data_IF_475737567701
#
_entry.id   IF_475737567701
#
_cell.length_a   1.000
_cell.length_b   1.000
_cell.length_c   1.000
_cell.angle_alpha   90.00
_cell.angle_beta   90.00
_cell.angle_gamma   90.00
#
_symmetry.space_group_name_H-M   'P 1'
#
loop_
_entity.id
_entity.type
_entity.pdbx_description
1 polymer ?
#
# COMPACT_ATOMS: atom_id res chain seq x y z
N UNK A 1 0.35 4.38 -4.13
CA UNK A 1 0.57 5.95 -4.62
C UNK A 1 0.39 5.86 -5.48
N UNK A 2 -0.25 7.44 -5.41
CA UNK A 2 -0.15 8.14 -6.74
C UNK A 2 0.99 8.71 -7.10
N UNK A 3 1.46 8.86 -8.50
CA UNK A 3 2.45 9.39 -9.35
C UNK A 3 2.10 11.43 -8.69
N UNK A 4 3.22 11.38 -7.84
CA UNK A 4 3.23 13.08 -7.74
C UNK A 4 4.27 13.53 -8.28
N UNK A 5 3.47 14.55 -9.25
CA UNK A 5 4.05 15.72 -10.13
C UNK A 5 4.72 16.55 -9.34
N UNK A 6 4.09 17.46 -8.56
CA UNK A 6 4.40 18.22 -7.89
C UNK A 6 6.21 18.41 -7.34
N UNK A 7 7.16 19.26 -7.31
CA UNK A 7 8.00 19.17 -6.80
C UNK A 7 7.84 18.88 -5.65
N UNK A 8 8.02 20.09 -4.87
CA UNK A 8 7.83 20.83 -3.60
C UNK A 8 7.38 19.49 -3.02
N UNK A 9 6.22 18.56 -3.08
CA UNK A 9 5.71 18.06 -2.60
C UNK A 9 6.33 16.56 -2.37
N UNK A 10 7.16 16.27 -3.81
CA UNK A 10 8.09 15.28 -3.68
C UNK A 10 9.51 15.15 -3.29
N UNK A 11 9.83 16.45 -2.55
CA UNK A 11 11.09 17.42 -2.24
C UNK A 11 10.67 16.60 -0.50
N UNK A 12 9.22 17.00 -0.17
CA UNK A 12 8.38 16.83 1.59
C UNK A 12 8.74 15.59 1.85
N UNK A 13 7.93 14.54 0.42
CA UNK A 13 7.99 13.24 0.32
C UNK A 13 9.68 12.79 0.35
N UNK A 14 10.49 13.00 0.10
CA UNK A 14 11.94 12.69 0.19
C UNK A 14 12.24 12.83 1.62
N UNK A 15 12.61 13.77 2.18
CA UNK A 15 12.57 14.03 3.45
C UNK A 15 12.02 13.37 4.68
N UNK A 16 10.62 13.44 4.27
CA UNK A 16 9.76 12.33 5.21
C UNK A 16 10.67 10.67 5.12
N UNK A 17 10.80 10.14 4.06
CA UNK A 17 11.38 8.80 3.74
C UNK A 17 12.97 9.20 4.44
N UNK A 18 13.93 9.92 4.71
CA UNK A 18 15.40 10.54 5.23
C UNK A 18 15.08 10.15 6.55
N UNK A 19 13.87 10.64 6.72
CA UNK A 19 13.72 10.65 8.68
C UNK A 19 13.31 9.56 8.88
N UNK A 20 12.34 8.65 8.25
CA UNK A 20 11.63 7.56 8.61
C UNK A 20 13.36 6.99 8.53
N UNK A 21 14.36 6.25 7.51
CA UNK A 21 14.94 5.27 7.39
C UNK A 21 16.03 5.81 9.03
N UNK A 22 16.48 7.06 9.35
CA UNK A 22 17.46 7.49 10.27
C UNK A 22 16.98 7.38 11.52
N UNK A 23 15.54 6.94 11.64
CA UNK A 23 14.82 7.13 13.16
C UNK A 23 15.43 5.89 13.70
N UNK A 24 15.35 6.18 14.74
CA UNK A 24 16.42 4.82 15.83
C UNK A 24 17.75 4.49 15.30
N UNK A 25 18.60 5.07 14.53
CA UNK A 25 19.66 5.49 14.10
C UNK A 25 20.46 6.47 14.10
N UNK A 26 20.11 7.75 13.88
CA UNK A 26 20.43 9.12 14.57
C UNK A 26 19.42 9.79 14.57
N UNK A 27 18.78 10.54 15.78
CA UNK A 27 17.44 11.16 16.02
C UNK A 27 17.84 12.01 15.92
N UNK A 28 18.68 12.96 16.06
CA UNK A 28 18.85 14.38 15.66
C UNK A 28 18.60 14.69 13.96
N UNK A 29 19.71 14.03 12.78
CA UNK A 29 19.18 13.78 11.42
C UNK A 29 17.79 13.65 11.29
N UNK A 30 17.17 12.32 11.85
CA UNK A 30 15.82 12.12 11.81
C UNK A 30 15.05 13.08 12.52
N UNK A 31 14.80 13.97 13.13
CA UNK A 31 14.72 15.15 13.50
C UNK A 31 14.50 16.61 12.73
N UNK A 32 16.23 16.73 11.91
CA UNK A 32 16.05 17.56 10.95
C UNK A 32 15.48 17.13 9.68
N UNK A 33 15.44 15.83 9.04
CA UNK A 33 14.56 15.59 7.91
C UNK A 33 12.82 15.81 8.04
N UNK A 34 12.56 15.31 9.06
CA UNK A 34 11.07 15.50 9.80
C UNK A 34 10.81 17.12 9.51
N UNK A 35 11.84 18.04 10.23
CA UNK A 35 11.71 19.35 10.08
C UNK A 35 11.53 19.76 9.00
N UNK A 36 12.38 19.74 7.69
CA UNK A 36 12.47 20.10 6.70
C UNK A 36 11.36 19.37 5.46
N UNK A 37 10.60 18.27 6.11
CA UNK A 37 9.38 18.54 5.30
C UNK A 37 8.04 19.98 5.15
N UNK A 38 8.44 20.47 6.64
CA UNK A 38 7.78 21.40 6.64
C UNK A 38 8.09 22.63 6.36
N UNK A 39 9.48 22.78 6.57
CA UNK A 39 10.42 24.08 6.41
C UNK A 39 10.51 24.55 4.61
N UNK A 40 10.85 23.43 3.95
CA UNK A 40 10.84 23.31 2.36
C UNK A 40 9.72 24.19 1.67
N UNK A 41 8.38 24.28 2.46
CA UNK A 41 7.44 24.48 1.90
C UNK A 41 7.09 26.04 2.13
N UNK A 42 8.28 26.55 2.64
CA UNK A 42 8.34 28.27 3.02
C UNK A 42 9.49 28.81 2.35
N UNK A 43 8.92 29.89 1.88
CA UNK A 43 10.17 30.58 0.93
C UNK A 43 10.86 31.80 1.81
N UNK A 44 10.02 32.26 3.02
CA UNK A 44 10.79 33.47 3.96
C UNK A 44 10.62 33.63 5.35
N UNK A 45 10.50 32.15 6.27
CA UNK A 45 10.66 31.71 7.45
C UNK A 45 9.68 32.43 8.08
N UNK A 46 8.70 33.70 7.61
CA UNK A 46 7.42 33.86 8.76
C UNK A 46 6.00 32.64 8.57
N UNK A 47 5.61 33.27 9.68
CA UNK A 47 4.61 32.06 10.12
C UNK A 47 4.67 30.27 9.84
N UNK A 48 6.05 29.91 10.19
CA UNK A 48 5.97 28.33 10.46
C UNK A 48 6.20 28.05 12.06
N UNK A 49 6.35 28.66 13.10
CA UNK A 49 6.05 28.89 14.32
C UNK A 49 4.58 28.70 14.50
N UNK A 50 4.30 29.84 14.15
CA UNK A 50 2.98 29.87 14.15
C UNK A 50 1.89 28.43 14.00
N UNK A 51 2.15 27.84 12.53
CA UNK A 51 1.84 26.62 11.99
C UNK A 51 2.00 25.43 13.30
N UNK A 52 3.44 25.50 13.71
CA UNK A 52 3.26 24.33 14.66
C UNK A 52 2.87 24.73 15.81
N UNK A 53 2.34 25.80 16.35
CA UNK A 53 1.29 25.75 17.83
C UNK A 53 0.08 25.89 17.26
N UNK A 54 -0.15 26.08 16.07
CA UNK A 54 -1.80 25.79 15.31
C UNK A 54 -2.44 24.56 15.33
N UNK A 55 -1.32 23.56 15.14
CA UNK A 55 -1.24 22.03 14.67
C UNK A 55 -0.92 21.02 15.89
N UNK A 56 -0.46 21.58 17.21
CA UNK A 56 -0.12 21.11 18.42
C UNK A 56 -1.23 19.89 18.77
N UNK A 57 -2.33 20.63 18.84
CA UNK A 57 -3.69 19.77 19.94
C UNK A 57 -3.93 18.75 18.44
N UNK A 58 -4.09 18.71 17.55
CA UNK A 58 -4.42 18.03 16.75
C UNK A 58 -4.03 16.45 16.70
N UNK A 59 -2.56 16.69 17.29
CA UNK A 59 -1.82 15.16 17.10
C UNK A 59 -2.59 14.38 18.29
N UNK A 60 -2.94 13.31 18.11
CA UNK A 60 -3.30 12.00 18.80
C UNK A 60 -2.25 10.76 19.32
N UNK A 61 -1.24 11.04 18.91
CA UNK A 61 -0.58 9.71 19.33
C UNK A 61 0.06 10.11 20.62
N UNK A 62 -0.04 8.94 21.51
CA UNK A 62 -0.33 9.14 22.85
C UNK A 62 1.45 8.89 23.37
N UNK A 63 2.61 9.60 22.98
CA UNK A 63 3.70 9.95 22.80
C UNK A 63 3.88 10.88 22.87
N UNK A 64 3.35 11.85 21.68
CA UNK A 64 3.06 13.04 21.29
C UNK A 64 2.74 13.81 22.22
N UNK A 65 1.24 13.10 22.59
CA UNK A 65 0.36 14.33 23.85
C UNK A 65 1.20 14.56 24.69
N UNK A 66 1.90 13.24 25.51
CA UNK A 66 2.24 13.08 26.51
C UNK A 66 3.46 13.94 26.69
N UNK A 67 4.38 14.12 25.56
CA UNK A 67 5.47 14.93 25.31
C UNK A 67 5.42 16.92 25.32
N UNK A 68 3.89 16.79 24.23
CA UNK A 68 3.50 18.20 24.74
C UNK A 68 3.11 18.80 26.31
N UNK A 69 2.24 18.12 27.08
CA UNK A 69 2.30 18.03 28.16
C UNK A 69 3.36 18.51 28.75
N UNK A 70 4.48 17.44 28.95
CA UNK A 70 5.48 17.80 29.93
C UNK A 70 6.46 18.72 29.56
N UNK A 71 6.73 19.71 28.27
CA UNK A 71 7.34 20.69 27.43
C UNK A 71 6.00 21.83 28.29
N UNK A 72 4.76 22.20 28.18
CA UNK A 72 3.34 22.71 28.61
C UNK A 72 3.82 22.85 30.24
N UNK A 73 3.95 21.78 30.64
CA UNK A 73 4.34 21.96 32.02
C UNK A 73 5.81 22.76 32.75
N UNK A 74 6.37 22.44 32.16
CA UNK A 74 8.10 23.32 31.97
C UNK A 74 7.62 24.59 31.45
N UNK A 75 6.73 25.16 31.11
CA UNK A 75 6.40 26.15 30.60
C UNK A 75 6.67 26.61 29.33
N UNK A 76 7.32 25.85 28.60
CA UNK A 76 8.00 26.13 27.08
C UNK A 76 6.19 26.32 26.03
N UNK A 77 6.70 27.41 25.38
CA UNK A 77 6.13 27.48 24.48
C UNK A 77 6.47 26.49 23.28
N UNK A 78 6.02 25.53 22.79
CA UNK A 78 5.89 23.60 21.97
C UNK A 78 6.20 24.39 21.27
N UNK A 79 5.50 25.17 20.16
CA UNK A 79 5.40 25.95 18.80
C UNK A 79 6.84 26.11 18.56
N UNK A 80 7.12 27.25 19.29
CA UNK A 80 8.66 28.09 19.26
C UNK A 80 9.81 27.18 19.64
N UNK A 81 9.97 26.22 20.54
CA UNK A 81 10.60 25.41 20.71
C UNK A 81 11.35 24.35 20.02
N UNK A 82 9.90 24.02 18.96
CA UNK A 82 10.17 22.98 18.25
C UNK A 82 10.66 23.65 16.49
N UNK A 83 10.34 24.69 16.84
CA UNK A 83 11.09 25.46 16.02
C UNK A 83 12.58 25.74 15.66
N UNK A 84 12.91 26.47 17.06
CA UNK A 84 14.49 26.64 17.50
C UNK A 84 15.07 25.33 17.69
N UNK A 85 14.60 24.13 17.78
CA UNK A 85 15.18 23.04 17.93
C UNK A 85 15.53 22.09 16.75
N UNK A 86 14.57 22.40 16.02
CA UNK A 86 14.48 21.87 14.24
C UNK A 86 15.83 22.68 13.87
N UNK A 87 15.49 24.07 13.51
CA UNK A 87 16.79 25.32 12.96
C UNK A 87 17.80 24.76 13.46
N UNK A 88 17.96 23.70 14.94
CA UNK A 88 19.53 24.04 15.34
C UNK A 88 19.56 22.48 15.21
N UNK A 89 19.34 21.35 15.06
CA UNK A 89 19.29 20.34 15.68
C UNK A 89 21.00 19.69 15.01
N UNK A 90 21.33 20.03 14.59
CA UNK A 90 22.76 19.36 13.74
C UNK A 90 23.64 20.72 13.62
N UNK A 91 24.93 20.62 13.54
CA UNK A 91 25.59 22.22 13.97
C UNK A 91 25.22 23.01 12.14
N UNK A 92 24.91 24.26 12.42
CA UNK A 92 24.64 25.03 11.11
C UNK A 92 25.97 25.23 11.35
N UNK A 93 26.33 25.31 9.90
CA UNK A 93 27.43 26.29 9.32
C UNK A 93 27.82 27.77 9.72
N UNK A 94 26.64 28.52 10.03
CA UNK A 94 26.71 29.89 10.99
C UNK A 94 27.25 30.04 11.88
N UNK A 95 28.44 30.59 11.79
CA UNK A 95 28.90 31.21 13.57
C UNK A 95 27.95 32.32 13.92
N UNK A 96 27.74 31.80 15.30
CA UNK A 96 27.32 32.57 16.54
C UNK A 96 25.88 32.13 17.35
N UNK A 97 25.69 30.90 16.95
CA UNK A 97 24.24 30.75 17.08
C UNK A 97 24.40 29.32 18.58
N UNK A 98 23.19 29.55 19.11
CA UNK A 98 23.06 28.53 19.86
C UNK A 98 22.78 26.82 19.14
N UNK A 99 24.14 26.26 19.00
CA UNK A 99 24.39 25.03 18.58
C UNK A 99 24.01 23.44 19.61
N UNK A 100 23.29 22.46 18.75
CA UNK A 100 22.87 21.64 19.59
C UNK A 100 23.97 20.55 19.09
N UNK A 101 24.79 20.46 20.06
CA UNK A 101 25.63 19.05 19.86
C UNK A 101 25.27 17.84 20.06
N UNK A 102 25.20 17.33 18.42
CA UNK A 102 24.80 15.59 18.55
C UNK A 102 26.01 14.86 19.75
N UNK A 103 27.18 15.19 20.02
CA UNK A 103 27.90 14.87 20.92
C UNK A 103 27.32 14.80 22.26
N UNK A 104 26.50 16.04 22.48
CA UNK A 104 26.41 16.37 24.00
C UNK A 104 24.93 15.30 24.02
N UNK A 105 25.16 14.73 25.40
CA UNK A 105 24.08 13.65 25.53
C UNK A 105 22.61 14.39 26.48
N UNK A 106 23.01 15.68 26.69
CA UNK A 106 21.74 16.45 27.28
C UNK A 106 20.96 16.45 26.05
N UNK A 107 21.32 17.39 24.83
CA UNK A 107 20.77 17.53 23.54
C UNK A 107 20.43 16.67 23.20
N UNK A 108 21.13 15.09 23.04
CA UNK A 108 21.03 13.98 22.24
C UNK A 108 19.37 13.64 23.13
N UNK A 109 19.70 13.57 24.02
CA UNK A 109 18.65 13.07 24.85
C UNK A 109 17.11 14.03 24.44
N UNK A 110 16.99 15.44 24.33
CA UNK A 110 16.14 16.49 24.46
C UNK A 110 15.64 16.34 23.13
N UNK A 111 16.70 16.00 21.67
CA UNK A 111 15.87 15.90 20.52
C UNK A 111 15.40 14.73 20.11
N UNK A 112 15.70 13.35 20.98
CA UNK A 112 15.19 12.09 20.86
C UNK A 112 13.77 12.29 21.22
N UNK A 113 13.85 12.90 22.64
CA UNK A 113 12.31 13.46 23.12
C UNK A 113 11.17 13.93 22.27
N UNK A 114 11.94 14.84 21.83
CA UNK A 114 11.38 15.81 20.62
C UNK A 114 10.84 15.16 19.29
N UNK A 115 11.30 13.61 19.09
CA UNK A 115 11.39 13.64 17.93
C UNK A 115 9.97 12.65 17.49
N UNK A 116 9.36 12.62 18.31
CA UNK A 116 7.83 11.88 18.39
C UNK A 116 7.00 13.41 17.60
N UNK A 117 7.27 14.47 18.00
CA UNK A 117 6.50 15.63 18.04
C UNK A 117 6.81 16.27 16.45
N UNK A 118 7.95 16.46 15.84
CA UNK A 118 8.12 16.76 14.63
C UNK A 118 7.47 15.63 13.83
N UNK A 119 8.05 14.48 14.14
CA UNK A 119 7.70 13.32 12.92
C UNK A 119 6.14 13.44 12.70
N UNK A 120 5.20 13.24 13.71
CA UNK A 120 3.71 13.41 13.85
C UNK A 120 3.30 15.11 12.82
N UNK A 121 3.95 15.77 12.96
CA UNK A 121 3.18 17.19 12.99
C UNK A 121 4.02 17.40 11.18
N UNK A 122 5.29 16.44 10.87
CA UNK A 122 5.35 16.39 9.42
C UNK A 122 4.65 15.56 9.32
N UNK A 123 4.26 14.27 9.36
CA UNK A 123 3.15 13.28 9.32
C UNK A 123 1.73 14.47 8.24
N UNK A 124 1.63 15.07 9.40
CA UNK A 124 0.41 15.64 9.74
C UNK A 124 0.22 16.62 8.44
N UNK A 125 1.52 17.16 8.33
CA UNK A 125 1.71 18.43 6.80
C UNK A 125 1.72 17.94 5.80
N UNK A 126 2.30 16.02 5.28
CA UNK A 126 1.96 16.34 4.39
C UNK A 126 0.72 15.42 3.87
N UNK A 127 -0.10 14.83 4.79
CA UNK A 127 -1.36 14.72 4.63
C UNK A 127 -2.68 15.63 5.02
N UNK A 128 -2.81 16.80 5.38
CA UNK A 128 -3.79 17.67 5.71
C UNK A 128 -3.10 19.00 4.61
N UNK A 129 -1.89 19.38 4.51
CA UNK A 129 -1.51 20.71 3.57
C UNK A 129 -1.21 19.96 2.09
N UNK A 130 -0.32 18.97 2.04
CA UNK A 130 -0.37 18.47 0.65
C UNK A 130 -0.83 17.95 0.56
N UNK A 131 -2.03 17.46 1.24
CA UNK A 131 -2.92 16.66 0.80
C UNK A 131 -2.63 15.04 0.17
N UNK A 132 -1.54 14.69 0.34
CA UNK A 132 -1.29 13.32 -0.01
C UNK A 132 -1.88 12.36 0.56
N UNK A 133 -2.43 11.50 0.11
CA UNK A 133 -3.42 10.50 0.28
C UNK A 133 -2.43 9.98 1.61
N UNK A 134 -2.27 8.92 2.61
CA UNK A 134 -1.43 7.50 3.62
C UNK A 134 -2.46 6.70 2.00
N UNK A 135 -1.25 5.56 2.49
CA UNK A 135 -1.55 4.35 2.41
C UNK A 135 -2.88 3.69 2.55
N UNK A 136 -3.23 4.27 3.68
CA UNK A 136 -4.88 2.92 4.15
C UNK A 136 -5.96 4.19 3.64
N UNK A 137 -6.12 5.18 3.35
CA UNK A 137 -6.80 6.42 2.75
C UNK A 137 -6.72 6.10 1.47
N UNK A 138 -5.74 5.73 0.82
CA UNK A 138 -5.47 5.47 -0.78
C UNK A 138 -5.79 3.78 -0.97
N UNK A 139 -5.79 2.87 -0.03
CA UNK A 139 -6.22 1.63 0.24
C UNK A 139 -8.09 1.48 -0.13
N UNK A 140 -8.39 2.53 1.04
CA UNK A 140 -9.90 3.10 0.99
C UNK A 140 -10.99 3.09 -0.24
N UNK A 141 -10.13 4.26 -0.75
CA UNK A 141 -11.13 4.91 -2.15
C UNK A 141 -10.34 4.47 -3.82
N UNK A 142 -9.50 3.70 -3.38
CA UNK A 142 -8.74 4.04 -4.68
C UNK A 142 -9.98 3.00 -5.48
N UNK A 143 -10.03 3.32 -6.75
CA UNK A 143 -11.11 2.60 -7.83
C UNK A 143 -9.86 1.19 -8.57
N UNK A 144 -9.77 0.56 -8.35
CA UNK A 144 -9.18 -0.40 -8.98
C UNK A 144 -9.19 -1.17 -10.17
N UNK A 145 -10.46 -1.14 -10.31
CA UNK A 145 -10.84 -1.07 -11.74
C UNK A 145 -10.83 0.19 -12.87
N UNK A 146 -10.70 1.25 -12.61
CA UNK A 146 -10.60 2.33 -13.74
C UNK A 146 -9.32 2.02 -14.68
N UNK A 147 -8.26 1.06 -14.65
CA UNK A 147 -7.81 1.22 -15.68
C UNK A 147 -8.58 0.34 -17.55
N UNK A 148 -9.09 -0.45 -16.28
CA UNK A 148 -10.25 -1.65 -17.02
C UNK A 148 -11.21 -1.46 -17.63
N UNK A 149 -12.12 -0.23 -17.08
CA UNK A 149 -13.63 0.29 -17.11
C UNK A 149 -13.85 0.42 -18.75
N UNK A 150 -13.12 0.70 -19.42
CA UNK A 150 -12.57 0.95 -20.87
C UNK A 150 -13.34 -0.05 -21.35
N UNK A 151 -13.33 -1.20 -21.43
CA UNK A 151 -13.40 -2.62 -21.84
C UNK A 151 -14.94 -2.92 -21.90
N UNK A 152 -15.54 -1.93 -21.13
CA UNK A 152 -17.40 -2.36 -20.76
C UNK A 152 -17.81 -1.03 -21.13
N UNK A 153 -18.68 -1.71 -21.89
CA UNK A 153 -19.63 -0.80 -22.86
C UNK A 153 -20.19 0.61 -21.52
N UNK A 154 -20.11 1.66 -22.08
CA UNK A 154 -20.31 2.90 -21.38
C UNK A 154 -21.79 2.73 -19.82
N UNK A 155 -23.14 1.86 -21.01
CA UNK A 155 -24.21 2.39 -20.06
C UNK A 155 -24.18 0.92 -19.29
N UNK A 156 -23.24 0.12 -19.96
CA UNK A 156 -23.09 -1.19 -18.62
C UNK A 156 -22.63 -0.87 -17.62
N UNK A 157 -21.09 -0.20 -18.12
CA UNK A 157 -20.43 0.34 -16.92
C UNK A 157 -21.24 1.33 -15.58
N UNK A 158 -21.95 2.40 -16.27
CA UNK A 158 -23.26 3.05 -15.46
C UNK A 158 -23.82 2.21 -14.91
N UNK A 159 -24.24 1.19 -15.32
CA UNK A 159 -25.52 0.60 -14.40
C UNK A 159 -24.67 0.00 -13.17
N UNK A 160 -23.95 -1.38 -14.00
CA UNK A 160 -23.16 -1.31 -12.78
C UNK A 160 -22.19 -0.51 -11.25
N UNK A 161 -21.72 0.39 -11.91
CA UNK A 161 -21.44 1.54 -10.78
C UNK A 161 -23.04 2.25 -9.79
N UNK A 162 -23.67 1.70 -10.96
CA UNK A 162 -25.37 2.20 -10.33
C UNK A 162 -25.62 0.88 -9.18
N UNK A 163 -25.03 -0.35 -9.08
CA UNK A 163 -25.30 -1.60 -8.60
C UNK A 163 -26.60 -2.44 -9.30
N UNK A 164 -26.48 -1.92 -11.01
CA UNK A 164 -27.92 -2.88 -11.39
C UNK A 164 -26.83 -4.01 -11.99
N UNK A 165 -27.43 -4.91 -12.76
CA UNK A 165 -27.20 -6.65 -13.29
C UNK A 165 -26.94 -6.10 -14.80
N UNK A 166 -26.47 -5.21 -15.81
CA UNK A 166 -26.39 -5.63 -16.97
C UNK A 166 -26.04 -7.36 -17.76
N UNK A 167 -26.65 -7.18 -18.82
CA UNK A 167 -25.97 -8.19 -19.79
C UNK A 167 -24.20 -9.50 -19.89
N UNK A 168 -24.03 -9.63 -19.46
CA UNK A 168 -22.68 -10.23 -19.63
C UNK A 168 -21.72 -10.02 -20.37
N UNK A 169 -22.44 -10.10 -21.88
CA UNK A 169 -21.83 -9.67 -23.05
C UNK A 169 -21.33 -8.32 -23.20
N UNK A 170 -22.16 -7.02 -22.91
CA UNK A 170 -21.60 -5.91 -22.73
C UNK A 170 -19.93 -5.34 -21.82
N UNK A 171 -20.02 -6.51 -21.01
CA UNK A 171 -18.62 -5.69 -20.49
C UNK A 171 -17.34 -5.65 -21.09
N UNK A 172 -17.16 -7.35 -21.87
CA UNK A 172 -15.89 -6.80 -22.72
C UNK A 172 -15.08 -7.69 -21.96
N UNK A 173 -15.43 -8.73 -20.92
CA UNK A 173 -14.42 -9.45 -20.53
C UNK A 173 -14.19 -10.76 -21.07
N UNK A 174 -15.16 -11.12 -22.00
CA UNK A 174 -15.25 -13.12 -21.95
C UNK A 174 -14.45 -13.18 -23.05
N UNK A 175 -13.09 -13.97 -22.69
CA UNK A 175 -12.18 -14.44 -23.71
C UNK A 175 -11.11 -13.95 -23.62
N UNK A 176 -10.89 -12.43 -22.87
CA UNK A 176 -9.91 -11.63 -22.87
C UNK A 176 -8.63 -12.75 -22.34
N UNK A 177 -7.29 -12.03 -22.91
CA UNK A 177 -5.91 -13.40 -22.57
C UNK A 177 -5.45 -12.44 -21.65
N UNK A 178 -5.30 -12.57 -20.24
CA UNK A 178 -4.65 -12.27 -18.86
C UNK A 178 -4.25 -12.58 -18.32
N UNK A 179 -2.95 -12.39 -17.86
CA UNK A 179 -1.59 -12.84 -16.65
C UNK A 179 -2.07 -12.72 -15.82
N UNK A 180 -1.50 -14.07 -14.74
CA UNK A 180 -1.84 -13.59 -12.86
C UNK A 180 -0.37 -13.45 -12.71
N UNK A 181 -0.20 -12.36 -11.90
CA UNK A 181 1.37 -11.87 -11.09
C UNK A 181 0.87 -11.90 -10.02
N UNK A 182 2.36 -12.30 -9.33
CA UNK A 182 2.19 -12.06 -7.54
C UNK A 182 3.39 -11.10 -7.44
N UNK A 183 2.87 -9.30 -7.39
CA UNK A 183 4.04 -8.27 -6.67
C UNK A 183 4.70 -8.71 -5.62
N UNK A 184 6.21 -8.49 -5.82
CA UNK A 184 6.71 -7.96 -6.79
C UNK A 184 7.86 -9.23 -7.56
N UNK A 185 7.27 -10.30 -8.14
CA UNK A 185 7.87 -11.53 -8.75
C UNK A 185 7.39 -11.38 -10.23
N UNK A 186 8.00 -12.21 -11.22
CA UNK A 186 7.92 -12.70 -12.29
C UNK A 186 6.67 -13.69 -12.30
N UNK A 187 5.69 -13.31 -13.46
CA UNK A 187 4.56 -14.53 -13.87
C UNK A 187 5.09 -15.77 -13.67
N UNK A 188 4.28 -16.26 -12.95
CA UNK A 188 4.53 -17.91 -13.00
C UNK A 188 4.65 -18.90 -13.93
N UNK A 189 5.01 -20.45 -14.64
CA UNK A 189 4.99 -20.58 -15.29
C UNK A 189 2.88 -21.29 -15.37
N UNK A 190 2.64 -21.37 -16.71
CA UNK A 190 1.34 -21.59 -16.64
C UNK A 190 0.00 -20.29 -16.39
N UNK A 191 0.66 -19.45 -15.54
CA UNK A 191 -0.54 -18.44 -15.51
C UNK A 191 0.11 -17.06 -16.24
N UNK A 192 1.14 -17.34 -17.51
CA UNK A 192 1.08 -15.99 -18.34
C UNK A 192 0.08 -16.04 -19.41
N UNK A 193 -1.35 -17.08 -19.33
CA UNK A 193 -1.97 -17.17 -20.28
C UNK A 193 -3.21 -18.07 -20.06
N UNK A 194 -3.76 -16.74 -19.34
CA UNK A 194 -5.14 -17.26 -18.79
C UNK A 194 -6.77 -16.68 -19.73
N UNK A 195 -7.52 -17.58 -19.36
CA UNK A 195 -8.69 -16.82 -20.44
C UNK A 195 -9.92 -16.73 -19.34
N UNK A 196 -9.94 -15.64 -19.58
CA UNK A 196 -11.53 -15.17 -19.04
C UNK A 196 -11.94 -15.44 -19.29
N UNK A 197 -13.30 -16.09 -18.43
CA UNK A 197 -14.87 -16.24 -18.70
C UNK A 197 -15.54 -15.21 -17.47
N UNK A 198 -16.48 -14.81 -17.83
CA UNK A 198 -17.44 -14.16 -16.80
C UNK A 198 -18.63 -15.30 -16.66
N UNK A 199 -18.67 -15.65 -14.89
CA UNK A 199 -19.76 -16.80 -14.62
C UNK A 199 -20.79 -16.54 -14.28
N UNK A 200 -21.19 -15.06 -13.12
CA UNK A 200 -22.19 -14.34 -13.13
C UNK A 200 -21.74 -12.79 -13.02
N UNK A 201 -23.14 -12.36 -13.20
CA UNK A 201 -23.03 -10.63 -12.41
C UNK A 201 -24.45 -10.30 -12.29
N UNK A 202 -24.06 -9.60 -10.74
CA UNK A 202 -24.92 -9.24 -9.89
C UNK A 202 -24.84 -8.20 -8.68
N UNK A 203 -25.59 -7.61 -8.83
CA UNK A 203 -25.74 -6.27 -8.08
C UNK A 203 -24.43 -4.77 -8.10
N UNK A 204 -23.99 -5.08 -9.33
CA UNK A 204 -23.18 -3.91 -9.52
C UNK A 204 -21.64 -4.73 -9.45
N UNK A 205 -21.35 -6.08 -9.35
CA UNK A 205 -20.13 -6.72 -9.26
C UNK A 205 -20.20 -7.70 -10.88
N UNK A 206 -19.06 -8.42 -11.10
CA UNK A 206 -18.96 -9.41 -12.41
C UNK A 206 -18.23 -10.28 -11.48
N UNK A 207 -18.47 -11.73 -11.40
CA UNK A 207 -17.58 -12.81 -11.25
C UNK A 207 -17.03 -13.42 -12.49
N UNK A 208 -15.55 -13.58 -12.29
CA UNK A 208 -14.79 -13.62 -12.70
C UNK A 208 -14.31 -14.85 -12.81
N UNK A 209 -13.61 -16.04 -13.92
CA UNK A 209 -12.85 -17.28 -13.74
C UNK A 209 -12.26 -17.20 -14.73
N UNK A 210 -10.87 -17.55 -14.20
CA UNK A 210 -9.54 -17.49 -15.24
C UNK A 210 -9.05 -18.89 -15.12
N UNK A 211 -9.22 -19.22 -16.65
CA UNK A 211 -8.46 -20.78 -17.12
C UNK A 211 -7.29 -20.54 -17.27
N UNK A 212 -6.26 -21.79 -17.07
CA UNK A 212 -5.30 -21.85 -18.19
C UNK A 212 -5.25 -21.95 -18.99
N UNK A 213 -4.48 -22.52 -20.25
CA UNK A 213 -4.52 -23.10 -21.59
C UNK A 213 -4.95 -24.81 -21.42
N UNK A 214 -4.27 -25.32 -20.64
CA UNK A 214 -3.99 -26.57 -19.74
C UNK A 214 -5.66 -27.18 -19.58
N UNK A 215 -6.70 -26.37 -19.03
CA UNK A 215 -7.73 -26.23 -18.51
C UNK A 215 -7.68 -26.66 -16.91
N UNK A 216 -6.53 -26.88 -16.54
CA UNK A 216 -5.84 -27.93 -14.77
C UNK A 216 -6.20 -26.86 -13.95
N UNK A 217 -6.31 -25.64 -14.11
CA UNK A 217 -6.13 -24.42 -12.77
C UNK A 217 -7.35 -23.79 -13.20
N UNK A 218 -8.07 -23.08 -12.36
CA UNK A 218 -8.80 -21.61 -12.29
C UNK A 218 -8.95 -21.10 -10.95
N UNK A 219 -8.63 -19.43 -10.88
CA UNK A 219 -8.84 -18.58 -10.36
C UNK A 219 -9.88 -17.55 -10.68
N UNK A 220 -10.79 -17.52 -9.25
CA UNK A 220 -12.21 -17.25 -9.08
C UNK A 220 -11.75 -15.26 -8.38
N UNK A 221 -12.28 -14.88 -9.55
CA UNK A 221 -12.18 -13.28 -8.94
C UNK A 221 -13.70 -12.64 -8.87
N UNK A 222 -14.11 -11.15 -8.20
CA UNK A 222 -15.29 -10.53 -8.29
C UNK A 222 -14.31 -9.16 -8.47
N UNK A 223 -15.29 -8.63 -9.69
CA UNK A 223 -14.85 -7.30 -10.10
C UNK A 223 -16.08 -6.66 -9.44
N UNK A 224 -15.96 -5.82 -8.02
CA UNK A 224 -16.62 -4.95 -8.01
C UNK A 224 -16.88 -3.85 -8.08
N UNK A 225 -17.15 -3.21 -9.76
CA UNK A 225 -18.17 -1.92 -9.99
C UNK A 225 -18.06 -0.84 -9.23
N UNK A 226 -18.83 -1.17 -8.38
CA UNK A 226 -19.76 -0.24 -7.43
C UNK A 226 -18.95 0.66 -6.36
N UNK A 227 -17.47 -0.46 -5.86
CA UNK A 227 -16.80 -0.41 -4.89
C UNK A 227 -15.17 0.15 -5.26
N UNK A 228 -15.25 -0.21 -6.99
CA UNK A 228 -13.72 -0.43 -7.55
C UNK A 228 -13.29 -1.29 -6.27
N UNK A 229 -13.21 -2.18 -6.94
CA UNK A 229 -12.60 -3.13 -5.60
C UNK A 229 -12.55 -4.59 -6.51
N UNK A 230 -11.49 -5.31 -6.29
CA UNK A 230 -11.13 -7.13 -7.24
C UNK A 230 -10.93 -7.63 -6.02
N UNK A 231 -11.79 -8.57 -5.50
CA UNK A 231 -12.08 -9.89 -4.47
C UNK A 231 -11.14 -10.98 -5.20
N UNK A 232 -10.08 -11.32 -4.38
CA UNK A 232 -9.70 -13.13 -5.00
C UNK A 232 -10.23 -14.39 -4.31
N UNK A 233 -10.81 -14.82 -5.16
CA UNK A 233 -11.90 -15.61 -4.44
C UNK A 233 -10.53 -16.98 -4.19
N UNK A 234 -9.91 -17.29 -3.42
CA UNK A 234 -8.93 -17.96 -3.19
C UNK A 234 -9.76 -19.35 -3.32
N UNK A 235 -10.66 -19.33 -1.98
CA UNK A 235 -11.56 -20.61 -1.57
C UNK A 235 -12.61 -21.08 -3.06
N UNK A 236 -12.98 -20.44 -3.89
CA UNK A 236 -13.38 -20.91 -5.40
C UNK A 236 -12.06 -20.83 -6.14
N UNK A 237 -10.81 -20.94 -6.01
CA UNK A 237 -10.34 -21.21 -7.03
C UNK A 237 -9.91 -22.54 -7.00
N UNK A 238 -9.04 -23.36 -7.90
CA UNK A 238 -9.11 -24.77 -7.57
C UNK A 238 -8.24 -25.36 -8.82
N UNK A 239 -7.34 -26.53 -8.12
CA UNK A 239 -6.57 -27.32 -9.49
C UNK A 239 -8.04 -28.18 -9.97
N UNK A 240 -8.00 -28.29 -11.58
CA UNK A 240 -9.33 -28.80 -12.12
C UNK A 240 -8.60 -30.67 -12.67
N UNK A 241 -9.25 -31.73 -12.52
CA UNK A 241 -8.64 -32.75 -12.81
C UNK A 241 -9.74 -33.16 -13.35
N UNK A 242 -10.08 -33.52 -14.38
CA UNK A 242 -10.69 -34.39 -15.47
C UNK A 242 -9.98 -35.79 -16.26
N UNK A 243 -10.81 -36.98 -16.97
CA UNK A 243 -10.04 -37.65 -18.26
C UNK A 243 -9.31 -37.14 -19.00
N UNK A 244 -9.16 -36.19 -19.30
CA UNK A 244 -8.91 -35.13 -20.37
C UNK A 244 -7.59 -33.80 -19.90
N UNK A 245 -7.68 -33.55 -18.79
CA UNK A 245 -7.05 -32.70 -18.46
C UNK A 245 -6.34 -33.01 -16.97
N UNK A 246 -5.36 -33.76 -17.06
CA UNK A 246 -4.24 -33.54 -15.76
C UNK A 246 -3.56 -32.51 -15.20
N UNK A 247 -3.26 -32.13 -14.15
CA UNK A 247 -2.45 -31.62 -13.45
C UNK A 247 -1.27 -32.14 -13.59
N UNK A 248 0.00 -31.15 -13.79
CA UNK A 248 0.98 -31.94 -13.55
C UNK A 248 1.54 -30.66 -12.22
N UNK A 249 3.09 -31.72 -12.22
CA UNK A 249 3.91 -31.19 -10.79
C UNK A 249 3.73 -29.49 -10.65
N UNK A 250 3.88 -28.43 -12.35
CA UNK A 250 4.00 -27.00 -12.25
C UNK A 250 2.98 -26.44 -11.93
N UNK A 251 2.02 -27.06 -12.33
CA UNK A 251 0.58 -26.51 -11.80
C UNK A 251 0.66 -26.62 -10.91
N UNK A 252 0.49 -27.49 -10.09
CA UNK A 252 0.63 -28.36 -8.85
C UNK A 252 1.19 -26.89 -7.75
N UNK A 253 2.15 -26.94 -8.45
CA UNK A 253 3.63 -25.68 -7.75
C UNK A 253 2.59 -24.40 -8.01
N UNK A 254 2.33 -23.72 -9.24
CA UNK A 254 1.96 -22.65 -9.43
C UNK A 254 0.94 -22.04 -8.61
N UNK A 255 0.07 -23.11 -8.68
CA UNK A 255 -1.48 -23.16 -8.02
C UNK A 255 -1.13 -22.63 -6.48
N UNK A 256 -0.48 -23.45 -5.90
CA UNK A 256 -0.40 -23.51 -4.58
C UNK A 256 0.40 -22.42 -4.29
N UNK A 257 1.38 -22.35 -4.82
CA UNK A 257 2.48 -20.75 -4.76
C UNK A 257 1.41 -19.44 -4.50
N UNK A 258 0.43 -19.55 -5.11
CA UNK A 258 -0.55 -18.17 -5.14
C UNK A 258 -1.34 -18.45 -4.66
N UNK A 259 -2.10 -19.52 -3.89
CA UNK A 259 -2.70 -19.98 -3.02
C UNK A 259 -1.86 -19.73 -1.49
N UNK A 260 -0.92 -19.99 -1.29
CA UNK A 260 -0.32 -19.97 -0.11
C UNK A 260 0.26 -18.22 0.37
N UNK A 261 0.79 -18.12 -0.51
CA UNK A 261 1.31 -16.33 -0.77
C UNK A 261 0.38 -15.83 -0.61
N UNK A 262 -0.88 -15.76 -1.20
CA UNK A 262 -2.03 -14.63 -0.86
C UNK A 262 -2.49 -14.92 0.03
N UNK A 263 -2.75 -15.99 0.77
CA UNK A 263 -2.79 -15.81 2.41
C UNK A 263 -2.05 -15.25 3.17
N UNK A 264 -0.74 -15.26 2.95
CA UNK A 264 0.58 -14.98 3.21
C UNK A 264 0.30 -13.11 3.30
N UNK A 265 -0.30 -12.41 2.88
CA UNK A 265 -0.75 -11.05 1.95
C UNK A 265 0.27 -10.85 0.68
N UNK A 266 0.58 -11.38 0.12
CA UNK A 266 1.04 -11.19 -1.54
C UNK A 266 -0.33 -10.44 -1.77
N UNK A 267 0.33 -9.73 -3.08
CA UNK A 267 -1.10 -9.06 -3.74
C UNK A 267 -0.77 -9.72 -4.99
N UNK A 268 -2.17 -10.07 -5.79
CA UNK A 268 -2.22 -10.55 -6.98
C UNK A 268 -2.38 -9.14 -8.00
N UNK A 269 -1.90 -9.22 -9.54
CA UNK A 269 -1.96 -8.33 -9.99
C UNK A 269 -2.73 -8.99 -11.56
N UNK A 270 -3.82 -8.41 -11.73
CA UNK A 270 -4.35 -8.96 -13.31
C UNK A 270 -3.48 -8.29 -14.36
N UNK A 271 -2.76 -9.13 -15.32
CA UNK A 271 -2.26 -7.91 -16.18
C UNK A 271 -3.06 -8.60 -17.72
N UNK A 272 -2.82 -7.25 -18.73
CA UNK A 272 -3.96 -7.95 -19.82
C UNK A 272 -3.26 -6.39 -20.43
N UNK A 273 -2.44 -7.22 -21.87
CA UNK A 273 -1.72 -6.12 -23.13
C UNK A 273 -2.22 -5.09 -23.07
N UNK A 274 -1.76 -4.01 -23.25
CA UNK A 274 -1.65 -2.70 -23.69
C UNK A 274 -2.42 -1.83 -22.60
N UNK A 275 -2.23 -2.54 -21.26
CA UNK A 275 -3.28 -1.45 -20.23
C UNK A 275 -2.84 -1.48 -18.98
N UNK A 276 -3.05 -1.08 -17.98
CA UNK A 276 -2.05 -0.97 -16.86
C UNK A 276 -2.79 -2.24 -16.10
N UNK A 277 -1.64 -2.76 -15.42
CA UNK A 277 -2.19 -3.82 -14.33
C UNK A 277 -3.32 -3.27 -12.97
N UNK A 278 -4.25 -4.09 -13.32
CA UNK A 278 -5.02 -3.95 -11.78
C UNK A 278 -4.73 -4.78 -10.44
N UNK A 279 -4.67 -4.66 -9.31
CA UNK A 279 -4.01 -4.75 -8.06
C UNK A 279 -5.38 -5.73 -7.37
N UNK A 280 -5.52 -6.47 -6.92
CA UNK A 280 -6.87 -7.17 -6.31
C UNK A 280 -6.36 -6.57 -4.65
N UNK A 281 -7.29 -6.95 -4.32
CA UNK A 281 -7.69 -6.19 -2.55
C UNK A 281 -6.68 -7.85 -2.03
N UNK A 282 -5.89 -7.24 -0.67
CA UNK A 282 -5.23 -8.21 0.38
C UNK A 282 -6.49 -9.09 0.60
N UNK A 283 -6.35 -10.59 0.65
CA UNK A 283 -6.84 -11.92 1.34
C UNK A 283 -6.73 -11.77 2.72
N UNK A 284 -7.29 -11.42 3.67
CA UNK A 284 -7.24 -11.73 5.36
C UNK A 284 -7.65 -12.83 5.12
N UNK A 285 -7.01 -13.73 5.69
CA UNK A 285 -7.56 -15.23 6.14
C UNK A 285 -8.17 -15.08 7.76
N UNK A 286 -9.28 -15.80 7.72
CA UNK A 286 -10.18 -16.03 9.35
C UNK A 286 -9.65 -17.15 9.58
N UNK A 287 -9.78 -17.26 10.72
CA UNK A 287 -9.53 -19.12 11.76
C UNK A 287 -8.31 -19.42 10.75
N UNK A 288 -7.39 -19.24 9.99
CA UNK A 288 -6.53 -19.96 9.61
C UNK A 288 -5.04 -19.25 10.07
N UNK A 289 -4.51 -20.29 10.81
CA UNK A 289 -2.89 -20.01 10.99
C UNK A 289 -1.82 -20.31 9.74
N UNK A 290 -1.59 -18.76 8.87
CA UNK A 290 -0.74 -19.04 7.71
C UNK A 290 0.46 -20.10 8.36
N UNK A 291 0.57 -20.96 7.18
CA UNK A 291 1.99 -21.61 7.58
C UNK A 291 2.83 -20.46 6.49
N UNK A 292 4.22 -21.32 6.48
CA UNK A 292 5.63 -21.00 5.73
C UNK A 292 5.22 -21.08 4.48
N UNK A 293 4.60 -20.08 3.30
CA UNK A 293 4.33 -20.56 1.87
C UNK A 293 5.12 -21.29 1.24
N UNK A 294 6.58 -21.50 1.45
CA UNK A 294 8.07 -22.16 0.90
C UNK A 294 7.81 -23.57 0.95
N UNK A 295 7.50 -23.48 2.44
CA UNK A 295 7.38 -24.75 3.13
C UNK A 295 5.86 -25.71 2.82
N UNK A 296 4.84 -24.98 2.25
CA UNK A 296 3.49 -25.56 2.42
C UNK A 296 3.29 -25.72 1.00
N UNK A 297 4.04 -25.59 -0.03
CA UNK A 297 4.20 -25.59 -1.40
C UNK A 297 4.84 -26.56 -1.54
N UNK A 298 5.73 -26.79 -0.88
CA UNK A 298 6.95 -28.27 -1.15
C UNK A 298 6.31 -29.26 -0.48
N UNK A 299 5.64 -29.26 0.49
CA UNK A 299 4.73 -30.24 0.58
C UNK A 299 3.47 -30.76 -0.32
N UNK A 300 2.80 -30.00 -0.84
CA UNK A 300 1.57 -29.83 -1.72
C UNK A 300 2.44 -30.52 -3.26
N UNK A 301 3.75 -30.29 -3.42
CA UNK A 301 4.33 -30.88 -4.61
C UNK A 301 4.00 -32.44 -4.10
N UNK A 302 5.02 -32.79 -3.19
CA UNK A 302 5.62 -33.84 -2.47
C UNK A 302 3.55 -34.78 -2.50
N UNK A 303 2.84 -34.16 -1.70
CA UNK A 303 1.92 -34.84 -1.46
C UNK A 303 1.46 -35.70 -3.30
N UNK A 304 1.06 -34.31 -4.28
CA UNK A 304 0.92 -34.82 -5.50
C UNK A 304 1.63 -36.13 -6.13
N UNK A 305 3.08 -35.71 -5.79
CA UNK A 305 3.95 -37.24 -6.69
C UNK A 305 3.99 -38.56 -6.04
N UNK A 306 3.71 -38.48 -4.50
CA UNK A 306 3.40 -39.45 -4.06
C UNK A 306 1.85 -40.13 -4.28
N UNK A 307 0.93 -39.64 -5.34
CA UNK A 307 -0.30 -40.30 -5.63
C UNK A 307 -0.24 -40.32 -6.94
N UNK A 308 0.73 -40.31 -7.29
CA UNK A 308 0.93 -40.83 -8.63
C UNK A 308 1.84 -41.94 -8.86
N UNK A 309 2.07 -42.22 -7.96
CA UNK A 309 3.35 -43.33 -7.60
C UNK A 309 1.96 -44.76 -7.35
#
# INVERSE_FOLDING_TARGET
MPIIEDENVRLALAFWREGKRLSGVHDSYAFLSYFKVVESQYQNGSGRAEWFTKNLDYLTEDRAVSRIAELRADGEDVGRHLYGSGRNAVAHASFGGDIVDPDTPSDRRRIAADLVLMRELARRYIADELRVPTANSLYASRNRLEPWESLTEPRALAALKAGCTPEPALLGLEGLRVEIKLWPDDVLPGLDRMTMRVDAVHEGAARVLLFNDRMTMVFAFVLDYRNGRIHTQVENSNLLQSDEHRPNEQDVRAFYTVFYRVIGNAVIELLLEGREPIDCEVVIPVNIIPRNPTDAVEEAVEAFRRQQE
#
